data_IF_745916235312
#
_entry.id   IF_745916235312
#
_cell.length_a   1.000
_cell.length_b   1.000
_cell.length_c   1.000
_cell.angle_alpha   90.00
_cell.angle_beta   90.00
_cell.angle_gamma   90.00
#
_symmetry.space_group_name_H-M   'P 1'
#
loop_
_entity.id
_entity.type
_entity.pdbx_description
1 polymer ?
#
# COMPACT_ATOMS: atom_id res chain seq x y z
N UNK A 1 13.13 11.20 -8.21
CA UNK A 1 14.33 10.83 -8.06
C UNK A 1 14.80 9.61 -7.56
N UNK A 2 13.90 8.62 -6.55
CA UNK A 2 14.40 7.16 -6.40
C UNK A 2 15.00 6.19 -7.98
N UNK A 3 14.88 6.55 -8.79
CA UNK A 3 15.19 5.95 -9.96
C UNK A 3 16.63 6.33 -10.06
N UNK A 4 17.36 7.31 -9.68
CA UNK A 4 18.95 7.86 -9.80
C UNK A 4 19.66 6.85 -8.83
N UNK A 5 18.83 6.24 -7.63
CA UNK A 5 19.72 5.26 -6.95
C UNK A 5 19.86 4.06 -8.08
N UNK A 6 21.67 3.52 -7.85
CA UNK A 6 22.25 2.72 -8.83
C UNK A 6 21.64 1.31 -8.16
N UNK A 7 21.65 1.04 -7.15
CA UNK A 7 21.03 -0.70 -6.60
C UNK A 7 20.25 -0.25 -5.71
N UNK A 8 19.04 -1.08 -5.84
CA UNK A 8 17.69 -1.07 -5.27
C UNK A 8 17.34 -2.68 -5.62
N UNK A 9 17.51 -3.40 -4.59
CA UNK A 9 17.39 -4.89 -4.61
C UNK A 9 15.73 -5.36 -4.65
N UNK A 10 15.32 -4.24 -4.00
CA UNK A 10 13.80 -4.60 -4.01
C UNK A 10 13.06 -2.78 -4.30
N UNK A 11 11.90 -2.79 -5.21
CA UNK A 11 11.10 -1.29 -5.15
C UNK A 11 9.54 -1.70 -4.69
N UNK A 12 8.97 -0.87 -4.82
CA UNK A 12 7.06 -0.84 -4.43
C UNK A 12 6.26 0.25 -5.42
N UNK A 13 5.67 -0.13 -6.19
CA UNK A 13 4.63 0.70 -6.70
C UNK A 13 3.36 -0.08 -6.34
N UNK A 14 2.82 1.15 -5.21
CA UNK A 14 1.32 1.58 -4.46
C UNK A 14 0.30 1.65 -5.50
N UNK A 15 -1.12 1.24 -5.46
CA UNK A 15 -1.98 1.04 -6.14
C UNK A 15 -2.07 3.27 -6.35
N UNK A 16 -2.28 2.95 -8.10
CA UNK A 16 -2.33 3.51 -9.13
C UNK A 16 -3.90 3.94 -9.51
N UNK A 17 -4.41 4.93 -9.16
CA UNK A 17 -5.68 5.72 -9.81
C UNK A 17 -5.56 7.00 -10.67
N UNK A 18 -6.81 7.52 -10.87
CA UNK A 18 -6.54 9.01 -11.84
C UNK A 18 -6.37 9.74 -10.80
N UNK A 19 -5.56 10.70 -10.96
CA UNK A 19 -4.46 11.65 -10.21
C UNK A 19 -5.34 13.18 -10.46
N UNK A 20 -6.86 12.80 -11.32
CA UNK A 20 -7.30 14.19 -11.01
C UNK A 20 -7.19 15.31 -12.30
N UNK A 21 -5.81 15.03 -12.99
CA UNK A 21 -4.76 15.82 -13.73
C UNK A 21 -4.68 15.65 -14.97
N UNK A 22 -5.61 15.04 -15.64
CA UNK A 22 -5.68 14.45 -17.02
C UNK A 22 -5.12 13.35 -17.82
N UNK A 23 -3.82 12.81 -16.85
CA UNK A 23 -3.18 11.49 -17.32
C UNK A 23 -3.90 10.51 -17.51
N UNK A 24 -3.52 9.94 -18.12
CA UNK A 24 -4.38 8.56 -18.65
C UNK A 24 -3.61 7.41 -16.79
N UNK A 25 -3.87 6.51 -16.95
CA UNK A 25 -3.63 5.48 -15.56
C UNK A 25 -2.39 4.62 -16.23
N UNK A 26 -2.47 4.16 -17.77
CA UNK A 26 -1.79 3.53 -18.26
C UNK A 26 -0.05 4.62 -18.15
N UNK A 27 -0.22 5.91 -18.74
CA UNK A 27 0.97 6.66 -18.49
C UNK A 27 1.52 7.04 -16.52
N UNK A 28 0.69 7.23 -16.13
CA UNK A 28 0.50 6.70 -14.84
C UNK A 28 1.86 5.65 -14.27
N UNK A 29 0.99 4.61 -14.91
CA UNK A 29 1.65 3.29 -14.57
C UNK A 29 3.24 3.29 -14.91
N UNK A 30 3.47 3.94 -15.81
CA UNK A 30 4.62 3.61 -16.79
C UNK A 30 5.20 4.64 -16.21
N UNK A 31 5.21 5.69 -15.77
CA UNK A 31 5.81 6.69 -15.03
C UNK A 31 6.78 5.70 -13.24
N UNK A 32 5.49 5.29 -12.57
CA UNK A 32 6.11 4.70 -11.58
C UNK A 32 6.40 3.10 -11.78
N UNK A 33 6.64 2.63 -13.30
CA UNK A 33 7.75 1.47 -13.60
C UNK A 33 9.03 1.94 -13.49
N UNK A 34 9.61 3.06 -13.92
CA UNK A 34 10.50 3.81 -13.93
C UNK A 34 11.56 3.56 -12.71
N UNK A 35 10.89 3.00 -11.67
CA UNK A 35 12.12 2.27 -10.37
C UNK A 35 12.65 1.07 -10.91
N UNK A 36 11.66 0.35 -11.86
CA UNK A 36 12.05 -1.11 -12.03
C UNK A 36 13.56 -1.11 -12.49
N UNK A 37 14.52 -1.81 -11.93
CA UNK A 37 15.79 -2.50 -11.88
C UNK A 37 16.05 -3.79 -12.23
N UNK A 38 17.14 -4.09 -13.04
CA UNK A 38 17.56 -5.47 -13.39
C UNK A 38 17.50 -6.15 -12.36
N UNK A 39 17.11 -7.30 -11.96
CA UNK A 39 17.76 -8.47 -10.79
C UNK A 39 17.15 -7.82 -9.90
N UNK A 40 16.17 -6.83 -9.74
CA UNK A 40 15.29 -6.61 -8.63
C UNK A 40 13.99 -7.50 -8.47
N UNK A 41 13.56 -6.78 -7.51
CA UNK A 41 12.35 -7.40 -7.25
C UNK A 41 11.07 -5.73 -6.75
N UNK A 42 10.17 -6.19 -7.62
CA UNK A 42 9.09 -4.50 -7.78
C UNK A 42 7.85 -5.47 -7.27
N UNK A 43 7.49 -4.80 -5.90
CA UNK A 43 5.93 -5.10 -5.60
C UNK A 43 4.95 -4.41 -5.88
N UNK A 44 4.01 -4.69 -6.62
CA UNK A 44 2.74 -3.51 -6.66
C UNK A 44 1.83 -3.89 -5.21
N UNK A 45 0.52 -3.06 -5.58
CA UNK A 45 -0.55 -3.33 -4.85
C UNK A 45 -1.43 -4.25 -5.39
N UNK A 46 -1.88 -5.42 -4.56
CA UNK A 46 -2.56 -6.23 -4.80
C UNK A 46 -4.09 -6.01 -5.54
N UNK A 47 -4.86 -4.94 -5.72
CA UNK A 47 -5.75 -4.52 -6.69
C UNK A 47 -5.38 -3.02 -7.34
N UNK A 48 -4.33 -3.37 -8.24
CA UNK A 48 -4.18 -2.52 -9.24
C UNK A 48 -5.47 -2.87 -10.82
N UNK A 49 -5.65 -1.80 -11.07
CA UNK A 49 -6.96 -1.74 -12.16
C UNK A 49 -5.66 -2.60 -13.25
N UNK A 50 -6.56 -3.08 -14.07
CA UNK A 50 -6.13 -3.88 -14.96
C UNK A 50 -5.12 -3.53 -16.38
N UNK A 51 -5.90 -2.62 -16.98
CA UNK A 51 -4.97 -1.22 -17.84
C UNK A 51 -3.26 -1.10 -17.03
N UNK A 52 -3.47 -0.96 -15.60
CA UNK A 52 -1.87 -0.03 -14.49
C UNK A 52 -1.24 -1.82 -14.84
N UNK A 53 -1.90 -2.80 -14.24
CA UNK A 53 -1.17 -4.25 -14.33
C UNK A 53 -0.24 -4.74 -15.43
N UNK A 54 -1.15 -4.29 -16.37
CA UNK A 54 -0.45 -4.89 -17.78
C UNK A 54 0.86 -3.96 -18.08
N UNK A 55 0.93 -2.42 -18.28
CA UNK A 55 1.56 -1.55 -18.21
C UNK A 55 2.96 -2.08 -17.27
N UNK A 56 2.47 -2.48 -15.64
CA UNK A 56 3.74 -2.73 -15.13
C UNK A 56 4.38 -4.17 -15.23
N UNK A 57 3.77 -5.17 -15.98
CA UNK A 57 3.93 -6.17 -16.54
C UNK A 57 5.11 -5.91 -17.81
N UNK A 58 4.57 -5.54 -18.61
CA UNK A 58 5.58 -5.10 -20.08
C UNK A 58 6.91 -4.20 -19.15
N UNK A 59 6.79 -3.22 -18.25
CA UNK A 59 7.77 -2.32 -17.93
C UNK A 59 8.81 -3.63 -17.38
N UNK A 60 8.23 -4.81 -16.07
CA UNK A 60 9.22 -5.50 -15.43
C UNK A 60 10.01 -6.28 -16.21
N UNK A 61 9.13 -6.97 -17.52
CA UNK A 61 9.65 -8.17 -18.44
C UNK A 61 10.81 -7.29 -19.68
N UNK A 62 11.14 -5.64 -19.95
CA UNK A 62 11.54 -5.28 -20.37
C UNK A 62 12.70 -4.71 -19.50
N UNK A 63 12.90 -4.40 -17.76
CA UNK A 63 14.31 -4.42 -17.13
C UNK A 63 14.46 -5.37 -16.13
N UNK A 64 13.76 -6.78 -17.07
CA UNK A 64 14.62 -7.62 -16.36
C UNK A 64 14.06 -7.95 -14.59
N UNK A 65 12.77 -7.20 -14.22
CA UNK A 65 12.91 -7.57 -12.72
C UNK A 65 11.21 -8.29 -12.44
N UNK A 66 11.96 -9.02 -11.66
CA UNK A 66 10.68 -9.79 -10.65
C UNK A 66 9.43 -8.83 -10.48
N UNK A 67 8.39 -9.08 -11.02
CA UNK A 67 7.20 -8.20 -10.50
C UNK A 67 6.06 -9.23 -9.45
N UNK A 68 5.86 -8.84 -8.34
CA UNK A 68 5.23 -9.47 -6.95
C UNK A 68 3.77 -9.09 -7.04
N UNK A 69 2.77 -9.58 -7.09
CA UNK A 69 1.41 -8.98 -6.98
C UNK A 69 0.69 -10.13 -5.57
N UNK A 70 0.71 -9.29 -4.26
CA UNK A 70 -0.09 -9.96 -3.33
C UNK A 70 -1.46 -10.58 -3.97
N UNK A 71 -1.42 -11.38 -3.80
CA UNK A 71 -3.00 -11.89 -3.69
C UNK A 71 -3.93 -11.07 -2.44
N UNK A 72 -4.89 -10.76 -2.95
CA UNK A 72 -5.96 -9.41 -2.54
C UNK A 72 -6.93 -10.99 -1.89
N UNK A 73 -7.05 -12.02 -1.57
CA UNK A 73 -7.66 -13.14 -1.29
C UNK A 73 -7.00 -13.73 -0.11
N UNK A 74 -5.71 -13.72 -0.11
CA UNK A 74 -5.17 -13.90 1.09
C UNK A 74 -4.70 -12.85 2.37
N UNK A 75 -5.42 -11.22 2.13
CA UNK A 75 -5.45 -10.11 2.88
C UNK A 75 -6.99 -10.30 3.57
N UNK A 76 -6.67 -10.45 4.90
CA UNK A 76 -7.85 -10.31 5.60
C UNK A 76 -7.80 -9.12 6.48
N UNK A 77 -8.55 -8.23 6.71
CA UNK A 77 -8.81 -7.14 7.03
C UNK A 77 -9.88 -7.12 8.15
N UNK A 78 -9.35 -6.82 9.17
CA UNK A 78 -10.25 -7.07 10.37
C UNK A 78 -10.68 -5.55 10.89
N UNK A 79 -11.54 -5.06 11.34
CA UNK A 79 -11.82 -3.50 11.50
C UNK A 79 -12.26 -4.55 13.38
N UNK A 80 -10.93 -3.37 14.26
CA UNK A 80 -10.97 -4.03 15.86
C UNK A 80 -11.99 -2.37 16.13
N UNK A 81 -12.39 -2.48 17.51
CA UNK A 81 -13.22 -1.83 18.11
C UNK A 81 -13.06 -0.59 17.72
N UNK A 82 -13.88 1.03 16.97
CA UNK A 82 -13.43 2.19 17.42
C UNK A 82 -12.38 2.80 16.49
N UNK A 83 -11.93 2.80 15.53
CA UNK A 83 -10.71 3.45 14.67
C UNK A 83 -9.11 2.43 14.95
N UNK A 84 -9.50 1.44 15.09
CA UNK A 84 -8.57 0.15 15.20
C UNK A 84 -8.78 -0.85 13.90
N UNK A 85 -7.55 -0.64 13.51
CA UNK A 85 -7.63 -1.98 12.17
C UNK A 85 -6.67 -2.85 12.50
N UNK A 86 -6.93 -4.08 12.14
CA UNK A 86 -6.03 -5.51 12.10
C UNK A 86 -5.61 -5.68 10.46
N UNK A 87 -4.66 -6.39 10.38
CA UNK A 87 -4.24 -6.95 9.04
C UNK A 87 -4.09 -9.01 9.67
N UNK A 88 -4.20 -9.18 8.14
CA UNK A 88 -3.46 -10.45 8.55
C UNK A 88 -3.26 -10.85 6.94
N UNK A 89 -2.25 -11.48 6.34
CA UNK A 89 -1.78 -11.71 5.31
C UNK A 89 -0.08 -12.46 5.53
N UNK A 90 -0.11 -13.93 4.71
CA UNK A 90 0.12 -14.61 4.95
C UNK A 90 1.02 -15.23 6.36
N UNK A 91 -0.19 -15.00 6.95
CA UNK A 91 0.28 -15.47 8.67
C UNK A 91 0.97 -14.21 9.46
N UNK A 92 0.72 -13.17 8.72
CA UNK A 92 1.84 -12.25 9.55
C UNK A 92 0.22 -11.53 9.96
N UNK A 93 0.35 -11.24 10.92
CA UNK A 93 -1.10 -10.56 11.49
C UNK A 93 -0.40 -9.58 12.51
N UNK A 94 -0.64 -8.51 12.21
CA UNK A 94 -0.22 -6.99 13.24
C UNK A 94 -1.66 -6.00 13.20
N UNK A 95 -1.38 -5.41 14.20
CA UNK A 95 -2.45 -3.95 14.40
C UNK A 95 -2.27 -2.79 13.62
N UNK A 96 -3.07 -2.23 12.53
CA UNK A 96 -2.50 -1.34 11.69
C UNK A 96 -2.70 0.21 12.01
N UNK A 97 -1.94 1.12 12.53
CA UNK A 97 -2.08 2.18 12.50
C UNK A 97 -2.82 3.42 11.27
N UNK A 98 -3.25 2.37 10.58
CA UNK A 98 -3.89 3.39 9.41
C UNK A 98 -5.32 2.80 9.14
N UNK A 99 -6.34 2.93 9.17
CA UNK A 99 -7.91 3.09 8.88
C UNK A 99 -8.33 2.71 7.50
N UNK A 100 -8.68 1.74 7.53
CA UNK A 100 -9.12 1.17 6.42
C UNK A 100 -8.56 0.29 4.98
N UNK A 101 -9.47 -0.45 4.35
CA UNK A 101 -9.02 -1.45 3.53
C UNK A 101 -7.14 -1.24 3.11
N UNK A 102 -7.19 0.18 2.76
CA UNK A 102 -6.04 0.39 1.77
C UNK A 102 -5.07 0.26 2.44
N UNK A 103 -5.08 0.12 4.11
CA UNK A 103 -3.93 -0.04 4.59
C UNK A 103 -3.50 -1.68 4.83
N UNK A 104 -4.49 -2.27 4.56
CA UNK A 104 -4.24 -3.61 4.32
C UNK A 104 -3.56 -4.11 3.31
N UNK A 105 -4.02 -4.06 1.86
CA UNK A 105 -3.18 -3.99 1.06
C UNK A 105 -1.83 -3.83 0.75
N UNK A 106 -1.68 -2.41 1.49
CA UNK A 106 0.20 -1.63 1.81
C UNK A 106 1.08 -2.39 2.35
N UNK A 107 -0.06 -2.68 3.93
CA UNK A 107 0.99 -3.73 4.45
C UNK A 107 1.08 -5.43 3.87
N UNK A 108 0.46 -5.38 2.94
CA UNK A 108 0.84 -7.07 2.35
C UNK A 108 1.99 -6.92 1.11
N UNK A 109 2.11 -5.49 0.91
CA UNK A 109 3.18 -4.83 -0.20
C UNK A 109 4.46 -5.10 1.02
N UNK A 110 4.29 -4.46 1.95
CA UNK A 110 5.67 -4.44 2.91
C UNK A 110 6.24 -5.61 3.17
N UNK A 111 4.96 -6.51 3.74
CA UNK A 111 5.53 -7.78 4.17
C UNK A 111 6.04 -8.63 2.79
N UNK A 112 5.40 -8.50 1.36
CA UNK A 112 6.21 -9.09 -0.03
C UNK A 112 7.72 -8.32 0.32
N UNK A 113 7.80 -6.84 0.48
CA UNK A 113 9.34 -6.02 0.21
C UNK A 113 10.36 -6.51 0.99
N UNK A 114 9.65 -6.92 2.50
CA UNK A 114 10.51 -7.94 3.44
C UNK A 114 11.41 -8.87 3.08
N UNK A 115 10.20 -9.64 2.66
CA UNK A 115 10.17 -11.61 1.88
C UNK A 115 11.05 -11.62 0.81
N UNK A 116 11.33 -10.56 -0.25
CA UNK A 116 11.93 -10.44 -1.30
C UNK A 116 13.22 -10.05 -0.54
N UNK A 117 13.41 -9.12 0.61
CA UNK A 117 14.91 -8.27 0.67
C UNK A 117 15.48 -9.88 1.89
N UNK A 118 14.64 -10.42 2.28
CA UNK A 118 14.80 -11.75 2.90
C UNK A 118 15.49 -12.75 1.65
N UNK A 119 14.78 -13.12 0.57
CA UNK A 119 15.41 -13.97 -0.58
C UNK A 119 16.83 -13.18 -1.03
N UNK A 120 17.11 -12.02 -1.14
CA UNK A 120 18.18 -11.84 -1.74
C UNK A 120 19.20 -11.49 -0.27
N UNK A 121 19.39 -11.91 1.05
CA UNK A 121 20.27 -12.25 1.64
C UNK A 121 20.22 -11.64 2.65
N UNK A 122 19.32 -10.05 3.13
CA UNK A 122 18.98 -9.56 3.98
C UNK A 122 18.24 -10.19 5.41
N UNK A 123 18.97 -10.54 6.42
CA UNK A 123 18.71 -11.08 7.86
C UNK A 123 17.52 -10.23 8.23
N UNK A 124 16.20 -10.42 7.96
CA UNK A 124 14.44 -9.96 8.62
C UNK A 124 13.84 -11.16 9.35
N UNK A 125 14.17 -11.41 10.13
CA UNK A 125 13.22 -12.09 11.64
C UNK A 125 11.60 -11.60 11.46
N UNK A 126 10.94 -12.51 11.22
CA UNK A 126 9.16 -12.10 11.10
C UNK A 126 8.76 -11.02 12.42
N UNK A 127 9.12 -11.40 13.56
CA UNK A 127 9.02 -10.45 14.93
C UNK A 127 9.35 -8.72 14.30
N UNK A 128 10.66 -8.89 13.38
CA UNK A 128 10.84 -7.41 12.71
C UNK A 128 9.51 -7.16 11.88
N UNK A 129 9.45 -7.73 11.18
CA UNK A 129 8.42 -7.50 10.05
C UNK A 129 7.22 -6.82 10.97
N UNK A 130 6.25 -8.09 12.02
CA UNK A 130 5.41 -7.45 12.82
C UNK A 130 5.40 -6.17 13.44
N UNK A 131 6.74 -6.37 14.09
CA UNK A 131 6.87 -4.61 15.33
C UNK A 131 7.06 -3.73 14.32
N UNK A 132 7.38 -3.77 12.59
CA UNK A 132 7.54 -2.63 11.45
C UNK A 132 6.11 -2.29 11.13
N UNK A 133 5.48 -3.45 11.26
CA UNK A 133 4.23 -2.95 10.49
C UNK A 133 2.84 -2.28 12.27
N UNK A 134 3.39 -2.84 13.10
CA UNK A 134 2.61 -1.91 14.07
C UNK A 134 3.23 -0.97 15.10
N UNK A 135 4.26 -0.59 14.74
CA UNK A 135 4.97 0.98 14.68
C UNK A 135 4.55 1.76 13.83
N UNK A 136 4.05 1.65 12.38
CA UNK A 136 3.90 2.87 11.80
C UNK A 136 3.19 3.67 12.37
N UNK A 137 3.75 4.99 12.37
CA UNK A 137 3.13 5.99 12.41
C UNK A 137 2.22 7.08 11.32
N UNK A 138 0.74 6.99 11.39
CA UNK A 138 0.27 7.57 10.38
C UNK A 138 0.39 9.36 10.78
N UNK A 139 0.57 9.85 9.86
CA UNK A 139 0.67 11.25 9.91
C UNK A 139 -0.03 12.35 9.11
N UNK A 140 -0.27 11.59 7.91
CA UNK A 140 -1.06 11.96 6.82
C UNK A 140 -2.41 11.62 6.78
N UNK A 141 -2.76 10.51 7.07
CA UNK A 141 -3.59 9.63 6.39
C UNK A 141 -5.09 9.40 7.68
N UNK A 142 -6.13 9.61 7.73
CA UNK A 142 -7.67 9.66 8.61
C UNK A 142 -7.00 9.52 9.86
N UNK A 143 -6.80 10.60 10.40
CA UNK A 143 -6.12 10.66 11.97
C UNK A 143 -7.20 10.66 12.71
N UNK A 144 -8.06 10.48 13.56
CA UNK A 144 -8.64 10.58 14.65
C UNK A 144 -7.80 11.90 15.97
N UNK A 145 -8.17 12.95 15.89
CA UNK A 145 -7.50 14.14 16.99
C UNK A 145 -8.50 13.71 17.89
N UNK A 146 -9.87 13.94 17.91
CA UNK A 146 -10.86 13.64 19.09
C UNK A 146 -12.14 13.14 18.73
N UNK A 147 -12.72 12.07 19.64
CA UNK A 147 -13.86 11.62 19.49
C UNK A 147 -14.76 12.33 19.89
N UNK A 148 -15.19 13.17 20.80
CA UNK A 148 -16.22 13.56 21.33
C UNK A 148 -15.40 15.67 21.28
N UNK A 149 -16.11 16.18 20.25
CA UNK A 149 -16.65 15.41 19.36
C UNK A 149 -15.73 15.23 17.95
N UNK A 150 -16.21 14.32 17.39
CA UNK A 150 -15.31 13.52 16.40
C UNK A 150 -14.77 14.41 15.41
N UNK A 151 -13.31 14.57 15.63
CA UNK A 151 -12.64 15.16 14.66
C UNK A 151 -11.51 14.40 14.22
N UNK A 152 -11.46 14.53 12.38
CA UNK A 152 -10.91 13.35 11.66
C UNK A 152 -10.10 14.67 11.07
N UNK A 153 -8.60 14.10 10.64
CA UNK A 153 -7.62 14.78 10.07
C UNK A 153 -6.91 13.81 8.83
N UNK A 154 -7.64 14.77 7.65
CA UNK A 154 -6.82 13.13 5.93
C UNK A 154 -6.50 14.71 5.02
N UNK A 155 -5.09 14.29 4.30
CA UNK A 155 -4.47 14.89 3.82
C UNK A 155 -5.14 14.70 2.48
N UNK A 156 -6.18 13.70 1.95
CA UNK A 156 -6.83 13.42 1.05
C UNK A 156 -6.80 14.57 -0.57
N UNK A 157 -6.17 14.23 -1.51
CA UNK A 157 -6.55 15.50 -2.80
C UNK A 157 -7.13 14.71 -4.24
N UNK A 158 -7.41 13.31 -3.96
CA UNK A 158 -7.73 12.89 -4.94
C UNK A 158 -9.02 12.12 -4.57
N UNK A 159 -9.75 11.50 -6.03
CA UNK A 159 -11.26 11.24 -5.40
C UNK A 159 -11.19 9.88 -5.17
N UNK A 160 -9.98 9.17 -5.04
CA UNK A 160 -9.87 7.83 -4.80
C UNK A 160 -9.87 7.43 -3.37
N UNK A 161 -8.86 8.86 -3.21
CA UNK A 161 -8.64 8.75 -1.49
C UNK A 161 -9.41 9.32 -0.91
N UNK A 162 -10.56 10.02 -0.92
CA UNK A 162 -11.63 11.18 -0.32
C UNK A 162 -12.86 9.62 -0.46
N UNK A 163 -12.61 8.50 -1.89
CA UNK A 163 -13.58 7.38 -1.70
C UNK A 163 -13.66 6.34 -0.46
N UNK A 164 -11.79 6.46 0.02
CA UNK A 164 -11.40 5.30 0.76
C UNK A 164 -11.75 6.55 2.44
N UNK A 165 -11.42 7.77 2.82
CA UNK A 165 -12.13 8.42 3.55
C UNK A 165 -13.63 8.07 3.96
N UNK A 166 -14.40 8.79 2.79
CA UNK A 166 -16.21 8.17 3.45
C UNK A 166 -16.40 6.64 3.77
N UNK A 167 -15.49 5.90 3.11
CA UNK A 167 -15.64 4.50 3.33
C UNK A 167 -15.41 4.72 4.99
N UNK A 168 -14.36 4.66 5.71
CA UNK A 168 -14.46 4.58 6.76
C UNK A 168 -14.80 5.39 7.81
N UNK A 169 -15.36 6.51 7.08
CA UNK A 169 -16.56 7.35 8.22
C UNK A 169 -17.81 6.88 7.69
N UNK A 170 -17.97 5.67 7.18
CA UNK A 170 -19.03 5.41 6.89
C UNK A 170 -19.09 3.66 7.84
N UNK A 171 -18.15 3.20 8.07
CA UNK A 171 -17.76 2.41 8.69
C UNK A 171 -17.64 2.39 10.46
N UNK A 172 -17.63 3.74 10.98
CA UNK A 172 -17.46 4.35 11.96
C UNK A 172 -18.85 4.93 12.33
N UNK A 173 -19.91 4.14 11.48
CA UNK A 173 -21.50 4.98 11.80
C UNK A 173 -21.61 6.69 11.95
N UNK A 174 -20.82 7.14 11.67
CA UNK A 174 -20.33 8.96 11.65
C UNK A 174 -21.93 8.99 10.38
N UNK A 175 -22.95 9.51 11.40
CA UNK A 175 -24.70 9.93 10.64
C UNK A 175 -24.53 11.20 10.74
N UNK A 176 -24.13 12.77 10.00
CA UNK A 176 -24.56 13.68 9.74
C UNK A 176 -23.17 14.36 10.35
N UNK A 177 -22.58 14.39 9.50
CA UNK A 177 -21.68 16.07 8.97
C UNK A 177 -22.16 16.82 8.72
#
# INVERSE_FOLDING_TARGET
LASALPQMPVCAVTAIGPDGVSRSVERLAALAAGVMRKDAVCVTAPEQPKAVLSELVVAAAKAECELVVPDAEDITFLEAEKFTSKVDYGGYTAPLAFLGRHAAGNAAVAVELALALWRKGFEIPDEAILAGLAAVENRSSIRVLSQKPLIILDACRTPQQAAALLRVLNMAKVRHM
#
